data_IF_840272450003
#
_entry.id   IF_840272450003
#
_cell.length_a   1.000
_cell.length_b   1.000
_cell.length_c   1.000
_cell.angle_alpha   90.00
_cell.angle_beta   90.00
_cell.angle_gamma   90.00
#
_symmetry.space_group_name_H-M   'P 1'
#
loop_
_entity.id
_entity.type
_entity.pdbx_description
1 polymer ?
#
# COMPACT_ATOMS: atom_id res chain seq x y z
N UNK A 1 10.26 36.52 -10.98
CA UNK A 1 8.91 36.38 -10.60
C UNK A 1 7.82 35.64 -11.22
N UNK A 2 7.61 35.51 -12.67
CA UNK A 2 6.78 34.62 -13.46
C UNK A 2 7.27 33.55 -13.32
N UNK A 3 8.72 33.10 -12.84
CA UNK A 3 8.89 31.34 -13.34
C UNK A 3 7.87 30.84 -12.15
N UNK A 4 7.47 31.01 -10.86
CA UNK A 4 7.55 30.55 -9.75
C UNK A 4 5.91 30.26 -9.79
N UNK A 5 5.38 31.18 -10.74
CA UNK A 5 3.73 31.30 -10.94
C UNK A 5 3.27 30.01 -11.49
N UNK A 6 4.71 29.54 -12.74
CA UNK A 6 4.08 28.02 -13.52
C UNK A 6 4.45 27.04 -13.11
N UNK A 7 4.71 26.78 -11.88
CA UNK A 7 4.80 25.62 -11.39
C UNK A 7 3.70 25.17 -10.08
N UNK A 8 3.16 26.47 -9.50
CA UNK A 8 1.60 25.93 -8.98
C UNK A 8 0.30 26.38 -9.52
N UNK A 9 0.23 26.00 -10.40
CA UNK A 9 -1.25 26.16 -11.40
C UNK A 9 -1.30 24.51 -11.47
N UNK A 10 -2.66 24.90 -11.64
CA UNK A 10 -3.26 23.78 -12.12
C UNK A 10 -3.13 22.90 -13.57
N UNK A 11 -2.60 23.18 -14.41
CA UNK A 11 -1.55 22.89 -15.73
C UNK A 11 -0.25 21.59 -14.80
N UNK A 12 0.40 22.38 -14.22
CA UNK A 12 1.32 21.33 -13.41
C UNK A 12 0.72 19.94 -12.74
N UNK A 13 -0.72 20.06 -12.37
CA UNK A 13 -1.14 18.99 -11.53
C UNK A 13 -2.16 17.79 -13.21
N UNK A 14 -2.63 18.79 -14.39
CA UNK A 14 -3.23 18.41 -15.02
C UNK A 14 -1.50 17.51 -16.18
N UNK A 15 -0.46 18.29 -16.07
CA UNK A 15 0.70 17.16 -16.29
C UNK A 15 1.26 16.51 -15.88
N UNK A 16 0.91 16.10 -14.53
CA UNK A 16 1.23 15.13 -13.68
C UNK A 16 0.34 13.99 -13.64
N UNK A 17 -0.90 14.22 -14.46
CA UNK A 17 -2.20 13.34 -14.63
C UNK A 17 -1.98 12.53 -16.29
N UNK A 18 -2.03 13.73 -16.99
CA UNK A 18 -1.41 13.02 -18.13
C UNK A 18 0.21 12.12 -18.20
N UNK A 19 1.32 12.57 -17.60
CA UNK A 19 2.27 11.29 -17.27
C UNK A 19 2.10 10.34 -16.72
N UNK A 20 1.17 10.67 -15.54
CA UNK A 20 0.83 9.31 -14.83
C UNK A 20 -0.18 7.96 -15.56
N UNK A 21 -1.28 8.65 -16.61
CA UNK A 21 -1.98 7.83 -17.52
C UNK A 21 -0.77 6.80 -18.76
N UNK A 22 -0.13 8.27 -19.33
CA UNK A 22 0.64 7.65 -20.03
C UNK A 22 1.91 6.54 -19.54
N UNK A 23 2.21 6.56 -18.47
CA UNK A 23 3.18 5.38 -17.58
C UNK A 23 2.06 4.07 -17.60
N UNK A 24 0.96 4.27 -16.90
CA UNK A 24 -0.13 3.52 -16.83
C UNK A 24 -0.39 2.67 -18.09
N UNK A 25 -0.57 3.02 -19.43
CA UNK A 25 -0.71 2.62 -20.41
C UNK A 25 0.47 1.67 -20.89
N UNK A 26 1.75 2.27 -21.07
CA UNK A 26 3.23 1.70 -21.27
C UNK A 26 3.38 0.51 -20.18
N UNK A 27 2.98 0.76 -19.03
CA UNK A 27 3.36 -0.68 -17.93
C UNK A 27 2.09 -2.07 -18.60
N UNK A 28 0.62 -1.01 -19.00
CA UNK A 28 0.03 -2.22 -19.00
C UNK A 28 -0.10 -2.90 -20.48
N UNK A 29 0.97 -2.60 -21.18
CA UNK A 29 1.35 -3.47 -22.46
C UNK A 29 2.54 -4.54 -22.14
N UNK A 30 2.71 -4.53 -21.19
CA UNK A 30 3.69 -6.05 -20.29
C UNK A 30 2.33 -7.25 -20.35
N UNK A 31 3.35 -8.22 -20.23
CA UNK A 31 2.00 -9.84 -20.57
C UNK A 31 1.61 -10.01 -19.37
N UNK A 32 1.37 -9.52 -18.40
CA UNK A 32 0.23 -9.60 -17.17
C UNK A 32 -0.29 -7.94 -16.51
N UNK A 33 -0.42 -6.69 -17.82
CA UNK A 33 -0.90 -5.72 -17.63
C UNK A 33 -2.41 -5.35 -17.93
N UNK A 34 -3.41 -5.21 -17.00
CA UNK A 34 -4.97 -5.04 -17.41
C UNK A 34 -4.92 -3.61 -17.89
N UNK A 35 -6.01 -3.49 -18.93
CA UNK A 35 -6.14 -2.04 -19.34
C UNK A 35 -6.94 -0.70 -18.23
N UNK A 36 -6.28 0.27 -17.72
CA UNK A 36 -7.12 1.06 -16.36
C UNK A 36 -8.41 0.92 -16.75
N UNK A 37 -9.40 0.29 -15.81
CA UNK A 37 -10.62 0.37 -16.23
C UNK A 37 -11.50 1.80 -16.16
N UNK A 38 -10.82 2.56 -15.47
CA UNK A 38 -11.46 4.85 -15.94
C UNK A 38 -9.99 5.24 -16.18
N UNK A 39 -9.87 6.00 -16.53
CA UNK A 39 -8.83 7.58 -17.19
C UNK A 39 -8.94 8.22 -15.74
N UNK A 40 -7.54 8.38 -15.04
CA UNK A 40 -7.98 9.11 -13.80
C UNK A 40 -8.24 10.79 -14.40
N UNK A 41 -9.27 11.10 -14.91
CA UNK A 41 -9.35 12.50 -15.31
C UNK A 41 -9.63 13.52 -14.61
N UNK A 42 -10.07 13.20 -13.02
CA UNK A 42 -10.28 14.02 -12.16
C UNK A 42 -9.83 13.62 -10.71
N UNK A 43 -9.67 14.73 -9.66
CA UNK A 43 -9.61 14.54 -8.27
C UNK A 43 -10.57 13.55 -7.92
N UNK A 44 -11.59 13.91 -8.34
CA UNK A 44 -13.31 13.10 -7.78
C UNK A 44 -12.53 11.45 -7.85
N UNK A 45 -11.95 11.53 -9.27
CA UNK A 45 -11.67 9.43 -9.75
C UNK A 45 -10.37 9.11 -9.03
N UNK A 46 -9.56 10.05 -8.46
CA UNK A 46 -8.47 9.29 -8.15
C UNK A 46 -8.48 9.71 -6.50
N UNK A 47 -9.53 9.93 -5.52
CA UNK A 47 -9.96 9.72 -4.04
C UNK A 47 -11.19 8.64 -4.35
N UNK A 48 -11.80 8.69 -5.07
CA UNK A 48 -12.29 7.27 -5.61
C UNK A 48 -11.62 5.94 -5.69
N UNK A 49 -10.67 5.99 -6.47
CA UNK A 49 -9.33 5.01 -6.75
C UNK A 49 -8.47 4.62 -5.72
N UNK A 50 -8.16 5.69 -4.78
CA UNK A 50 -6.76 5.35 -3.78
C UNK A 50 -7.52 3.84 -2.81
N UNK A 51 -8.72 3.88 -2.22
CA UNK A 51 -8.71 2.57 -1.57
C UNK A 51 -8.24 1.54 -1.89
N UNK A 52 -8.52 1.03 -3.41
CA UNK A 52 -8.42 0.23 -4.76
C UNK A 52 -7.09 -0.10 -4.70
N UNK A 53 -6.32 1.55 -4.91
CA UNK A 53 -4.95 1.33 -5.94
C UNK A 53 -4.11 0.83 -4.48
N UNK A 54 -4.52 1.14 -2.84
CA UNK A 54 -3.59 0.93 -1.70
C UNK A 54 -3.56 -0.36 -1.56
N UNK A 55 -4.56 -1.05 -1.72
CA UNK A 55 -5.03 -2.42 -1.75
C UNK A 55 -4.50 -3.16 -2.80
N UNK A 56 -3.93 -2.77 -3.96
CA UNK A 56 -3.35 -3.31 -5.02
C UNK A 56 -2.10 -3.29 -4.88
N UNK A 57 -1.55 -2.42 -4.41
CA UNK A 57 0.00 -2.12 -3.92
C UNK A 57 0.50 -2.98 -3.00
N UNK A 58 0.10 -2.80 -2.13
CA UNK A 58 0.29 -3.66 -0.70
C UNK A 58 -0.01 -5.36 -0.75
N UNK A 59 -1.48 -5.88 -1.40
CA UNK A 59 -2.15 -6.75 -1.07
C UNK A 59 -2.40 -7.71 -2.61
N UNK A 60 -2.15 -7.25 -3.81
CA UNK A 60 -2.05 -7.63 -5.12
C UNK A 60 -0.78 -8.06 -5.56
N UNK A 61 -1.08 -9.10 -6.84
CA UNK A 61 -1.24 -9.98 -7.16
C UNK A 61 -2.51 -10.64 -6.10
N UNK A 62 -3.53 -11.51 -5.91
CA UNK A 62 -4.05 -12.30 -5.68
C UNK A 62 -4.17 -14.20 -6.26
N UNK A 63 -4.43 -15.12 -5.66
CA UNK A 63 -4.07 -16.54 -6.42
C UNK A 63 -5.01 -16.48 -7.67
N UNK A 64 -4.66 -16.48 -8.75
CA UNK A 64 -5.54 -17.16 -9.93
C UNK A 64 -5.46 -15.42 -10.97
N UNK A 65 -5.25 -14.54 -10.04
CA UNK A 65 -5.21 -12.72 -10.91
C UNK A 65 -3.98 -12.69 -12.18
N UNK A 66 -2.71 -13.56 -12.19
CA UNK A 66 -1.81 -13.92 -12.61
C UNK A 66 -1.18 -15.58 -13.19
N UNK A 67 -1.59 -15.83 -14.49
CA UNK A 67 -1.72 -16.95 -14.96
C UNK A 67 -0.41 -17.96 -15.08
N UNK A 68 0.53 -17.39 -14.01
CA UNK A 68 2.09 -18.03 -14.49
C UNK A 68 2.51 -18.41 -12.69
N UNK A 69 3.26 -19.52 -12.76
CA UNK A 69 3.73 -19.93 -11.76
C UNK A 69 4.29 -18.84 -10.49
N UNK A 70 4.95 -17.91 -11.00
CA UNK A 70 5.76 -16.88 -10.12
C UNK A 70 4.14 -16.24 -9.71
N UNK A 71 3.11 -15.54 -10.71
CA UNK A 71 2.17 -15.21 -9.92
C UNK A 71 1.18 -16.04 -8.73
N UNK A 72 1.27 -16.95 -8.90
CA UNK A 72 0.37 -18.28 -7.81
C UNK A 72 1.30 -17.80 -6.68
N UNK A 73 2.90 -17.91 -6.74
CA UNK A 73 3.43 -18.39 -5.19
C UNK A 73 3.55 -16.35 -5.02
N UNK A 74 3.25 -15.51 -5.50
CA UNK A 74 3.24 -14.18 -5.05
C UNK A 74 1.85 -13.99 -4.94
N UNK A 75 0.31 -14.33 -5.29
CA UNK A 75 -0.29 -14.77 -4.42
C UNK A 75 -0.75 -15.59 -3.33
N UNK A 76 -0.03 -16.69 -2.83
CA UNK A 76 -0.31 -16.67 -2.03
C UNK A 76 0.46 -16.30 -1.06
N UNK A 77 1.82 -15.88 -1.13
CA UNK A 77 2.28 -14.71 -0.41
C UNK A 77 1.58 -13.71 0.48
N UNK A 78 0.80 -13.25 -0.84
CA UNK A 78 -0.37 -12.22 -0.44
C UNK A 78 -1.21 -12.14 0.30
N UNK A 79 -2.26 -13.19 0.45
CA UNK A 79 -2.88 -14.19 1.17
C UNK A 79 -2.38 -14.05 2.24
N UNK A 80 -1.30 -14.67 2.77
CA UNK A 80 -1.17 -14.94 4.00
C UNK A 80 -0.25 -13.23 4.22
N UNK A 81 -0.22 -12.47 3.75
CA UNK A 81 0.43 -11.01 4.37
C UNK A 81 -1.25 -10.69 4.96
N UNK A 82 -1.83 -11.29 4.02
CA UNK A 82 -3.41 -10.13 4.28
C UNK A 82 -3.90 -10.92 5.97
N UNK A 83 -4.11 -12.01 5.63
CA UNK A 83 -4.01 -13.21 6.52
C UNK A 83 -3.54 -12.42 8.29
N UNK A 84 -1.86 -12.53 7.87
CA UNK A 84 -1.47 -11.73 9.29
C UNK A 84 -1.64 -10.31 9.40
N UNK A 85 -2.12 -9.21 8.24
CA UNK A 85 -2.57 -7.82 8.53
C UNK A 85 -3.81 -8.16 9.31
N UNK A 86 -4.99 -8.95 9.06
CA UNK A 86 -5.92 -9.51 9.68
C UNK A 86 -5.65 -9.27 11.16
N UNK A 87 -5.16 -10.63 11.55
CA UNK A 87 -5.08 -10.79 12.46
C UNK A 87 -4.20 -9.89 13.60
N UNK A 88 -2.66 -8.95 12.63
CA UNK A 88 -2.21 -7.77 13.56
C UNK A 88 -3.49 -6.57 14.42
N UNK A 89 -4.53 -6.20 12.94
CA UNK A 89 -5.49 -5.75 13.10
C UNK A 89 -6.10 -6.05 14.02
N UNK A 90 -6.71 -7.44 14.60
CA UNK A 90 -7.80 -8.06 15.51
C UNK A 90 -6.84 -7.63 17.30
N UNK A 91 -5.37 -7.78 16.94
CA UNK A 91 -5.02 -7.85 18.15
C UNK A 91 -3.91 -6.31 18.23
N UNK A 92 -4.18 -5.35 17.07
CA UNK A 92 -3.82 -3.99 18.07
C UNK A 92 -4.74 -3.31 18.84
N UNK A 93 -4.26 -2.40 19.27
CA UNK A 93 -5.30 -1.37 20.30
C UNK A 93 -4.85 0.21 20.14
N UNK A 94 -5.79 0.73 20.34
CA UNK A 94 -5.59 2.25 20.33
C UNK A 94 -4.75 3.24 20.96
N UNK A 95 -3.54 2.15 21.79
CA UNK A 95 -2.66 3.43 22.17
C UNK A 95 -1.84 2.69 21.31
N UNK A 96 -1.46 1.44 20.59
CA UNK A 96 -0.72 1.24 19.79
C UNK A 96 -0.67 1.66 18.18
N UNK A 97 -2.21 2.20 18.13
CA UNK A 97 -2.28 3.12 16.16
C UNK A 97 -1.16 4.22 16.81
N UNK A 98 -1.81 5.14 18.41
CA UNK A 98 -0.95 6.34 18.21
C UNK A 98 0.22 6.59 18.69
N UNK A 99 1.12 5.21 19.04
CA UNK A 99 2.49 5.35 18.90
C UNK A 99 3.18 5.67 17.69
N UNK A 100 4.26 6.87 18.03
CA UNK A 100 4.90 7.56 17.19
C UNK A 100 5.86 6.69 15.90
N UNK A 101 5.59 5.44 16.51
CA UNK A 101 6.53 4.41 15.42
C UNK A 101 5.91 4.00 14.15
N UNK A 102 4.60 3.76 14.87
CA UNK A 102 3.39 2.70 14.26
C UNK A 102 2.75 4.41 13.30
N UNK A 103 2.73 5.46 13.89
CA UNK A 103 2.26 6.46 13.25
C UNK A 103 3.33 6.75 11.86
N UNK A 104 4.49 6.54 12.08
CA UNK A 104 5.35 7.00 11.10
C UNK A 104 5.57 6.01 9.94
N UNK A 105 5.29 4.49 10.14
CA UNK A 105 5.62 3.65 9.78
C UNK A 105 4.18 3.25 8.70
N UNK A 106 3.16 3.49 9.12
CA UNK A 106 1.54 3.85 8.85
C UNK A 106 1.65 5.10 7.54
N UNK A 107 2.35 6.36 7.87
CA UNK A 107 2.27 7.40 6.92
C UNK A 107 3.29 7.09 5.97
N UNK A 108 4.06 6.58 6.10
CA UNK A 108 5.70 5.66 5.13
C UNK A 108 4.85 4.76 4.25
N UNK A 109 4.07 3.90 4.10
CA UNK A 109 3.83 2.78 3.98
C UNK A 109 2.31 3.83 3.25
N UNK A 110 1.80 4.67 3.68
CA UNK A 110 0.47 5.47 2.80
C UNK A 110 1.30 5.93 1.62
N UNK A 111 2.34 7.21 2.01
CA UNK A 111 2.98 7.71 1.35
C UNK A 111 3.56 6.83 0.01
N UNK A 112 3.86 5.38 0.08
CA UNK A 112 4.81 4.72 -0.60
C UNK A 112 3.56 4.08 -1.41
N UNK A 113 2.54 3.45 -0.76
CA UNK A 113 1.44 2.79 -1.78
C UNK A 113 0.86 3.91 -2.36
N UNK A 114 0.76 5.06 -2.31
CA UNK A 114 0.04 6.66 -2.62
C UNK A 114 0.66 6.36 -4.04
N UNK A 115 2.10 6.42 -4.29
CA UNK A 115 2.66 6.83 -5.18
C UNK A 115 2.69 5.62 -6.33
N UNK A 116 2.46 4.14 -5.63
CA UNK A 116 2.69 2.87 -6.65
C UNK A 116 1.41 2.46 -6.69
N UNK A 117 -0.22 2.98 -6.22
CA UNK A 117 -0.88 2.82 -6.61
C UNK A 117 -1.34 2.58 -7.91
N UNK A 118 -0.98 3.60 -8.58
CA UNK A 118 -0.95 3.96 -9.96
C UNK A 118 -0.26 3.14 -11.25
N UNK A 119 1.06 2.81 -10.28
CA UNK A 119 1.81 1.99 -11.42
C UNK A 119 1.38 0.30 -11.29
N UNK A 120 0.91 -0.06 -10.10
CA UNK A 120 0.55 -1.31 -9.54
C UNK A 120 -0.69 -1.84 -10.18
N UNK A 121 -1.70 -0.93 -10.30
CA UNK A 121 -3.15 -1.32 -10.75
C UNK A 121 -3.18 -2.10 -12.55
N UNK A 122 -2.32 -1.18 -13.25
CA UNK A 122 -2.14 -1.10 -14.80
C UNK A 122 -1.16 -2.53 -15.14
N UNK A 123 -0.31 -3.31 -13.61
CA UNK A 123 0.50 -4.41 -14.41
C UNK A 123 0.99 -5.20 -12.55
N UNK A 124 -0.05 -6.04 -12.37
CA UNK A 124 0.04 -6.71 -11.33
C UNK A 124 1.56 -7.53 -11.11
N UNK A 125 2.32 -8.00 -12.18
CA UNK A 125 3.43 -8.58 -12.27
C UNK A 125 4.81 -7.02 -11.52
N UNK A 126 4.59 -6.14 -12.15
CA UNK A 126 5.54 -5.25 -11.77
C UNK A 126 4.84 -4.73 -10.35
N UNK A 127 3.45 -4.95 -9.66
CA UNK A 127 3.14 -4.62 -8.54
C UNK A 127 3.61 -5.52 -7.17
N UNK A 128 4.06 -6.87 -7.84
CA UNK A 128 4.79 -7.59 -6.55
C UNK A 128 6.22 -7.48 -6.76
N UNK A 129 7.04 -6.97 -7.64
CA UNK A 129 8.17 -6.34 -7.62
C UNK A 129 8.55 -5.45 -6.71
N UNK A 130 7.92 -3.96 -7.07
CA UNK A 130 7.80 -2.58 -6.25
C UNK A 130 7.32 -3.06 -4.66
N UNK A 131 6.54 -3.82 -4.15
CA UNK A 131 6.09 -4.04 -2.87
C UNK A 131 7.39 -5.26 -1.82
N UNK A 132 8.52 -5.27 -2.85
CA UNK A 132 9.66 -6.01 -2.01
C UNK A 132 10.70 -4.59 -1.43
N UNK A 133 10.02 -3.43 -1.33
CA UNK A 133 10.74 -2.19 -1.59
C UNK A 133 10.31 -1.68 0.19
N UNK A 134 8.72 -2.25 -0.10
CA UNK A 134 8.14 -1.89 1.27
C UNK A 134 8.34 -2.57 2.24
N UNK A 135 7.73 -4.04 1.97
CA UNK A 135 7.98 -5.15 2.33
C UNK A 135 8.54 -5.03 3.98
N UNK A 136 9.50 -4.82 3.95
CA UNK A 136 10.34 -4.93 5.39
C UNK A 136 9.84 -3.97 6.78
N UNK A 137 8.96 -3.06 5.97
CA UNK A 137 8.32 -2.07 6.62
C UNK A 137 6.82 -2.34 7.30
N UNK A 138 6.46 -3.40 6.09
CA UNK A 138 5.10 -3.89 6.39
C UNK A 138 5.19 -5.01 7.37
N UNK A 139 5.95 -5.66 7.48
CA UNK A 139 6.38 -7.06 8.10
C UNK A 139 6.71 -6.20 9.56
N UNK A 140 7.34 -5.81 9.60
CA UNK A 140 8.17 -5.07 11.38
C UNK A 140 6.48 -4.46 11.78
N UNK A 141 5.89 -3.56 10.97
CA UNK A 141 4.43 -3.14 11.72
C UNK A 141 3.67 -4.12 12.25
N UNK A 142 3.31 -5.04 11.22
CA UNK A 142 2.24 -5.92 11.44
C UNK A 142 2.92 -6.68 12.79
N UNK A 143 4.40 -7.20 12.68
CA UNK A 143 5.04 -8.26 14.05
C UNK A 143 4.80 -7.13 15.26
N UNK A 144 4.99 -5.84 14.99
CA UNK A 144 4.96 -5.11 16.30
C UNK A 144 3.09 -4.88 16.86
N UNK A 145 2.33 -4.52 15.90
CA UNK A 145 0.66 -4.60 16.44
C UNK A 145 0.57 -6.29 16.53
N UNK A 146 1.28 -7.38 16.59
CA UNK A 146 0.75 -8.45 16.46
C UNK A 146 1.06 -8.93 17.69
N UNK A 147 2.53 -8.36 18.33
CA UNK A 147 3.15 -8.42 19.42
C UNK A 147 2.56 -8.99 20.83
N UNK A 148 3.23 -10.23 21.55
CA UNK A 148 2.48 -10.71 22.72
C UNK A 148 2.65 -9.90 23.80
N UNK A 149 2.10 -9.23 24.63
CA UNK A 149 2.16 -7.96 25.58
C UNK A 149 2.25 -8.92 26.95
N UNK A 150 3.45 -9.27 27.90
CA UNK A 150 3.68 -9.30 29.07
C UNK A 150 2.48 -8.74 29.62
N UNK A 151 1.91 -9.81 30.56
CA UNK A 151 0.78 -9.20 31.51
C UNK A 151 1.53 -8.40 32.53
N UNK A 152 0.85 -7.64 32.57
CA UNK A 152 1.24 -6.32 33.93
C UNK A 152 1.20 -7.96 35.22
N UNK A 153 2.20 -8.34 35.67
CA UNK A 153 2.04 -9.28 36.75
C UNK A 153 1.06 -7.81 38.19
N UNK A 154 0.25 -8.24 38.54
CA UNK A 154 -0.29 -7.71 39.85
C UNK A 154 0.97 -7.67 40.62
N UNK A 155 0.98 -5.87 41.35
CA UNK A 155 1.91 -6.26 42.04
C UNK A 155 1.55 -7.16 43.16
N UNK A 156 2.61 -7.96 43.62
CA UNK A 156 2.33 -8.56 44.97
C UNK A 156 1.76 -7.84 46.15
N UNK A 157 0.68 -8.53 46.47
CA UNK A 157 0.12 -7.87 47.58
C UNK A 157 1.22 -8.13 48.79
N UNK A 158 1.89 -6.95 49.47
CA UNK A 158 2.59 -6.68 50.20
C UNK A 158 1.72 -7.06 51.65
N UNK A 159 2.05 -8.78 51.86
CA UNK A 159 1.51 -9.20 53.25
C UNK A 159 2.12 -8.04 54.44
N UNK A 160 1.14 -7.73 55.20
CA UNK A 160 1.79 -6.67 56.53
C UNK A 160 2.11 -8.01 57.69
#
# INVERSE_FOLDING_TARGET
>A
MKLVRQYTTLASMQEVMDTADALARVLAMGGSGEEPAQPLTSVGSIVTFMPLGLFTALFRPLPGEVPNPFGVMAGVENVALLLFAGFAALRARLRDILDPVVLWAVALLGAWASVYAFLSYSNLGSAARFKLQILPVLLLLLLYLARRRPHARAPAARGG
#
